data_IF_269424370288
#
_entry.id   IF_269424370288
#
_cell.length_a   1.000
_cell.length_b   1.000
_cell.length_c   1.000
_cell.angle_alpha   90.00
_cell.angle_beta   90.00
_cell.angle_gamma   90.00
#
_symmetry.space_group_name_H-M   'P 1'
#
loop_
_entity.id
_entity.type
_entity.pdbx_description
1 polymer ?
#
# COMPACT_ATOMS: atom_id res chain seq x y z
N UNK A 1 10.99 -6.61 -25.22
CA UNK A 1 11.06 -8.37 -24.99
C UNK A 1 11.35 -8.23 -22.98
N UNK A 2 12.37 -7.94 -22.89
CA UNK A 2 13.33 -7.63 -21.65
C UNK A 2 12.35 -7.44 -20.23
N UNK A 3 11.80 -5.93 -20.77
CA UNK A 3 11.22 -5.20 -20.09
C UNK A 3 9.71 -5.82 -19.51
N UNK A 4 8.95 -6.72 -20.48
CA UNK A 4 8.37 -7.42 -20.64
C UNK A 4 8.40 -8.62 -19.73
N UNK A 5 9.35 -9.38 -19.83
CA UNK A 5 9.49 -10.66 -18.28
C UNK A 5 9.95 -9.99 -17.45
N UNK A 6 10.74 -8.73 -16.98
CA UNK A 6 11.09 -8.38 -15.56
C UNK A 6 9.90 -7.54 -15.08
N UNK A 7 8.34 -7.28 -15.96
CA UNK A 7 7.64 -7.00 -15.40
C UNK A 7 6.22 -7.77 -14.69
N UNK A 8 6.10 -8.66 -15.61
CA UNK A 8 5.84 -10.05 -14.91
C UNK A 8 5.88 -11.06 -14.20
N UNK A 9 7.32 -11.28 -13.84
CA UNK A 9 8.14 -11.64 -13.14
C UNK A 9 7.62 -10.73 -11.74
N UNK A 10 7.91 -9.66 -11.50
CA UNK A 10 7.62 -8.53 -10.50
C UNK A 10 5.82 -8.98 -10.18
N UNK A 11 5.27 -9.08 -10.98
CA UNK A 11 3.27 -9.22 -10.65
C UNK A 11 3.72 -10.23 -10.26
N UNK A 12 4.21 -11.61 -11.02
CA UNK A 12 3.93 -12.93 -10.20
C UNK A 12 4.49 -12.62 -8.77
N UNK A 13 5.96 -12.06 -8.40
CA UNK A 13 6.41 -11.98 -6.84
C UNK A 13 5.24 -11.65 -6.46
N UNK A 14 4.47 -10.13 -6.96
CA UNK A 14 3.62 -9.79 -5.90
C UNK A 14 2.47 -10.31 -5.60
N UNK A 15 2.07 -11.06 -6.46
CA UNK A 15 0.82 -12.06 -6.04
C UNK A 15 1.19 -12.57 -5.44
N UNK A 16 2.76 -13.33 -5.08
CA UNK A 16 2.49 -14.22 -4.34
C UNK A 16 3.06 -13.63 -3.06
N UNK A 17 3.56 -12.72 -2.75
CA UNK A 17 3.71 -11.77 -1.73
C UNK A 17 2.41 -11.67 -0.95
N UNK A 18 1.31 -10.91 -2.01
CA UNK A 18 0.04 -10.66 -1.44
C UNK A 18 -0.51 -11.94 -0.72
N UNK A 19 -0.60 -12.98 -1.75
CA UNK A 19 -0.95 -14.07 -1.03
C UNK A 19 -0.58 -14.84 0.33
N UNK A 20 0.64 -14.52 0.70
CA UNK A 20 1.83 -15.06 1.41
C UNK A 20 1.24 -14.48 2.78
N UNK A 21 1.34 -12.86 2.67
CA UNK A 21 0.64 -11.91 3.83
C UNK A 21 -1.02 -11.60 4.27
N UNK A 22 -1.63 -12.48 2.94
CA UNK A 22 -2.98 -12.82 3.38
C UNK A 22 -3.27 -14.32 4.23
N UNK A 23 -2.58 -14.99 3.76
CA UNK A 23 -3.01 -16.89 4.92
C UNK A 23 -2.14 -16.34 6.19
N UNK A 24 -1.26 -15.18 6.36
CA UNK A 24 -0.66 -14.80 7.54
C UNK A 24 -1.44 -14.16 8.48
N UNK A 25 -2.90 -13.54 7.85
CA UNK A 25 -3.87 -13.40 8.57
C UNK A 25 -3.48 -11.44 8.77
N UNK A 26 -2.22 -11.29 8.10
CA UNK A 26 -1.68 -9.73 8.18
C UNK A 26 -2.61 -8.47 7.76
N UNK A 27 -3.15 -9.43 6.62
CA UNK A 27 -3.79 -8.25 6.11
C UNK A 27 -5.53 -9.21 5.88
N UNK A 28 -6.53 -7.55 5.78
CA UNK A 28 -7.40 -8.23 5.72
C UNK A 28 -8.28 -8.31 4.09
N UNK A 29 -8.64 -9.40 4.36
CA UNK A 29 -9.52 -9.94 3.05
C UNK A 29 -9.58 -8.46 1.72
N UNK A 30 -10.30 -7.67 2.29
CA UNK A 30 -10.67 -6.15 1.61
C UNK A 30 -9.30 -5.57 1.01
N UNK A 31 -8.25 -5.65 1.93
CA UNK A 31 -6.49 -5.23 1.44
C UNK A 31 -6.26 -6.40 0.61
N UNK A 32 -6.40 -7.48 0.73
CA UNK A 32 -5.43 -8.49 -0.07
C UNK A 32 -6.41 -8.35 -1.82
N UNK A 33 -7.86 -8.30 -1.66
CA UNK A 33 -8.14 -8.22 -2.73
C UNK A 33 -7.65 -7.17 -3.72
N UNK A 34 -7.55 -6.01 -3.08
CA UNK A 34 -7.13 -4.47 -3.50
C UNK A 34 -6.30 -4.57 -4.12
N UNK A 35 -5.08 -4.99 -2.90
CA UNK A 35 -3.76 -5.98 -3.94
C UNK A 35 -3.52 -6.44 -5.14
N UNK A 36 -4.81 -7.92 -5.01
CA UNK A 36 -4.70 -8.72 -6.22
C UNK A 36 -5.48 -7.78 -7.39
N UNK A 37 -6.28 -7.52 -6.99
CA UNK A 37 -6.47 -6.14 -8.51
C UNK A 37 -5.65 -5.29 -9.16
N UNK A 38 -4.71 -4.92 -8.58
CA UNK A 38 -3.60 -4.00 -8.31
C UNK A 38 -2.52 -4.60 -9.73
N UNK A 39 -2.31 -5.71 -9.02
CA UNK A 39 -1.29 -6.67 -9.81
C UNK A 39 -1.96 -7.35 -11.17
N UNK A 40 -3.06 -7.41 -10.70
CA UNK A 40 -3.87 -7.61 -12.32
C UNK A 40 -4.04 -6.32 -13.25
N UNK A 41 -4.45 -5.47 -13.05
CA UNK A 41 -4.22 -4.06 -13.64
C UNK A 41 -2.67 -3.88 -13.73
N UNK A 42 -1.54 -3.70 -13.40
CA UNK A 42 -0.29 -3.70 -13.74
C UNK A 42 0.13 -4.63 -15.10
N UNK A 43 -0.56 -5.95 -14.81
CA UNK A 43 -0.04 -6.98 -16.07
C UNK A 43 -1.30 -6.91 -17.23
N UNK A 44 -2.13 -6.61 -17.32
CA UNK A 44 -2.96 -5.79 -17.89
C UNK A 44 -2.72 -4.95 -18.96
N UNK A 45 -2.09 -3.83 -18.09
CA UNK A 45 -1.48 -2.93 -18.93
C UNK A 45 -0.14 -3.04 -19.71
N UNK A 46 0.70 -4.09 -19.07
CA UNK A 46 1.86 -4.39 -19.73
C UNK A 46 1.55 -5.09 -21.56
N UNK A 47 0.38 -6.37 -20.77
CA UNK A 47 0.33 -7.05 -22.06
C UNK A 47 -0.39 -6.15 -22.99
N UNK A 48 -1.50 -5.49 -22.99
CA UNK A 48 -2.33 -4.46 -23.76
C UNK A 48 -1.91 -3.24 -23.66
N UNK A 49 -0.99 -2.50 -23.93
CA UNK A 49 -0.54 -1.11 -24.27
C UNK A 49 -1.23 0.05 -24.80
N UNK A 50 -2.44 -0.25 -26.21
CA UNK A 50 -3.02 0.08 -26.63
C UNK A 50 -4.81 0.57 -25.35
N UNK A 51 -4.81 -0.28 -24.75
CA UNK A 51 -5.60 0.01 -23.74
C UNK A 51 -5.14 1.11 -22.96
N UNK A 52 -3.69 0.96 -22.37
CA UNK A 52 -3.21 2.32 -21.95
C UNK A 52 -3.28 3.32 -22.24
N UNK A 53 -2.67 3.29 -23.43
CA UNK A 53 -2.89 4.75 -24.97
C UNK A 53 -4.15 4.98 -25.01
N UNK A 54 -5.67 3.86 -25.00
CA UNK A 54 -6.61 5.26 -24.60
C UNK A 54 -7.13 5.70 -23.55
N UNK A 55 -6.69 5.24 -22.43
CA UNK A 55 -6.88 6.08 -21.48
C UNK A 55 -6.08 6.82 -20.89
N UNK A 56 -4.90 7.17 -21.57
CA UNK A 56 -4.02 8.29 -21.63
C UNK A 56 -4.83 9.43 -22.56
N UNK A 57 -5.14 8.77 -24.02
CA UNK A 57 -6.01 9.89 -24.78
C UNK A 57 -7.27 10.23 -23.75
N UNK A 58 -7.51 10.10 -22.68
CA UNK A 58 -8.79 10.66 -22.44
C UNK A 58 -8.23 11.08 -21.26
N UNK A 59 -6.98 10.96 -21.06
CA UNK A 59 -6.91 11.95 -19.61
C UNK A 59 -5.56 13.31 -20.59
N UNK A 60 -5.52 13.22 -21.97
CA UNK A 60 -5.21 14.37 -22.52
C UNK A 60 -2.89 14.11 -22.70
N UNK A 61 -2.72 12.58 -22.05
CA UNK A 61 -1.45 12.21 -22.50
C UNK A 61 -0.95 11.96 -23.62
N UNK A 62 0.00 12.23 -23.52
CA UNK A 62 0.59 11.75 -25.55
C UNK A 62 1.03 10.13 -25.06
N UNK A 63 1.39 9.69 -23.77
CA UNK A 63 2.02 8.18 -23.87
C UNK A 63 1.14 7.79 -22.42
N UNK A 64 0.32 6.34 -22.56
CA UNK A 64 0.24 5.55 -21.98
C UNK A 64 1.18 5.31 -20.46
N UNK A 65 2.34 5.29 -20.83
CA UNK A 65 2.89 5.10 -19.66
C UNK A 65 3.03 6.11 -18.54
N UNK A 66 3.07 7.64 -19.11
CA UNK A 66 3.27 8.46 -18.20
C UNK A 66 1.87 9.03 -17.38
N UNK A 67 0.82 8.77 -17.66
CA UNK A 67 -0.80 8.59 -17.47
C UNK A 67 -0.31 7.13 -16.01
N UNK A 68 0.34 6.40 -16.25
CA UNK A 68 0.31 5.53 -15.06
C UNK A 68 0.99 5.79 -13.69
N UNK A 69 2.06 6.32 -14.30
CA UNK A 69 3.49 7.00 -13.57
C UNK A 69 2.62 8.11 -12.74
N UNK A 70 1.75 9.12 -13.30
CA UNK A 70 1.53 9.87 -12.55
C UNK A 70 0.67 9.35 -11.30
N UNK A 71 -1.12 8.68 -11.44
CA UNK A 71 -1.35 7.75 -10.96
C UNK A 71 -0.49 7.13 -9.67
N UNK A 72 0.86 6.50 -10.21
CA UNK A 72 1.26 5.81 -9.19
C UNK A 72 2.05 7.01 -8.25
N UNK A 73 2.39 7.95 -8.96
CA UNK A 73 2.92 9.29 -7.79
C UNK A 73 2.04 9.64 -7.11
N UNK A 74 0.84 9.94 -7.21
CA UNK A 74 -0.13 10.61 -6.63
C UNK A 74 -0.65 9.70 -5.66
N UNK A 75 -1.47 8.79 -6.08
CA UNK A 75 -1.13 7.11 -4.92
C UNK A 75 -0.15 7.27 -3.95
N UNK A 76 1.08 6.98 -4.13
CA UNK A 76 2.24 6.82 -3.13
C UNK A 76 2.28 7.77 -2.59
N UNK A 77 2.22 9.16 -2.74
CA UNK A 77 1.91 10.35 -1.82
C UNK A 77 0.99 10.12 -0.94
N UNK A 78 -0.24 9.74 -1.57
CA UNK A 78 -1.16 9.61 -0.63
C UNK A 78 -1.02 8.39 0.26
N UNK A 79 -0.69 7.27 -0.13
CA UNK A 79 -0.12 6.00 0.71
C UNK A 79 1.07 6.38 2.09
N UNK A 80 2.13 7.02 2.18
CA UNK A 80 3.12 7.66 2.64
C UNK A 80 1.78 8.43 3.59
N UNK A 81 1.45 9.40 3.07
CA UNK A 81 0.60 10.52 4.23
C UNK A 81 -0.10 10.07 4.97
N UNK A 82 -0.69 8.75 4.32
CA UNK A 82 -1.63 8.15 5.48
C UNK A 82 -0.56 7.19 6.47
N UNK A 83 0.24 6.79 6.17
CA UNK A 83 1.30 6.12 6.97
C UNK A 83 1.92 6.84 8.10
N UNK A 84 2.06 8.26 7.92
CA UNK A 84 2.25 9.34 8.55
C UNK A 84 1.26 8.87 9.93
N UNK A 85 -0.27 9.84 9.23
CA UNK A 85 -1.31 9.74 10.27
C UNK A 85 -1.24 8.58 11.18
N UNK A 86 -1.38 7.24 10.67
CA UNK A 86 -0.89 6.16 11.39
C UNK A 86 -0.18 6.39 12.21
N UNK A 87 1.09 6.57 11.61
CA UNK A 87 2.70 6.96 12.76
C UNK A 87 1.78 7.55 14.31
N UNK A 88 1.38 8.79 14.12
CA UNK A 88 1.50 9.97 14.95
C UNK A 88 0.30 9.07 15.73
N UNK A 89 -0.83 8.69 15.43
CA UNK A 89 -1.80 7.85 16.27
C UNK A 89 -1.09 6.46 17.38
N UNK A 90 0.07 6.01 16.34
CA UNK A 90 0.78 5.23 17.13
C UNK A 90 1.66 5.77 18.82
N UNK A 91 1.99 6.81 18.46
CA UNK A 91 2.98 7.54 19.16
C UNK A 91 1.90 7.95 19.97
N UNK A 92 0.75 8.60 20.14
CA UNK A 92 -0.54 8.91 21.31
C UNK A 92 -0.79 8.01 22.26
N UNK A 93 -0.92 6.64 20.88
CA UNK A 93 -1.40 5.34 21.83
C UNK A 93 -0.52 4.90 23.02
N UNK A 94 0.82 4.83 22.47
CA UNK A 94 2.10 4.60 23.39
C UNK A 94 2.12 5.74 24.94
N UNK A 95 2.37 7.01 24.30
CA UNK A 95 2.30 8.17 25.28
C UNK A 95 1.43 7.38 26.54
N UNK A 96 0.04 7.38 26.07
CA UNK A 96 -1.11 6.90 26.89
C UNK A 96 -1.20 6.14 27.71
N UNK A 97 -0.42 4.36 27.07
CA UNK A 97 -0.47 3.60 28.17
C UNK A 97 0.89 3.66 28.82
N UNK A 98 1.89 4.40 28.45
CA UNK A 98 3.23 4.56 29.22
C UNK A 98 2.73 5.69 30.83
N UNK A 99 1.57 6.90 29.97
CA UNK A 99 1.42 7.64 30.99
C UNK A 99 0.16 6.98 32.09
N UNK A 100 -0.66 6.00 32.21
CA UNK A 100 -1.42 5.27 32.47
C UNK A 100 -0.42 4.46 33.45
N UNK A 101 0.41 3.47 32.80
CA UNK A 101 1.69 2.90 33.84
C UNK A 101 2.24 3.47 34.96
N UNK A 102 2.37 4.86 34.45
CA UNK A 102 3.59 5.34 35.40
C UNK A 102 2.95 5.96 36.89
N UNK A 103 1.34 6.51 36.20
CA UNK A 103 -0.05 7.16 37.36
C UNK A 103 0.01 5.57 38.49
N UNK A 104 -0.59 4.75 37.37
CA UNK A 104 -0.65 3.24 38.74
C UNK A 104 0.38 2.86 39.38
N UNK A 105 1.48 3.06 39.07
CA UNK A 105 2.75 2.65 39.88
C UNK A 105 2.77 3.89 40.74
N UNK A 106 2.49 5.20 40.86
CA UNK A 106 2.83 5.98 41.87
C UNK A 106 1.47 6.14 42.69
N UNK A 107 0.51 5.57 42.41
CA UNK A 107 -1.10 5.31 43.64
C UNK A 107 -0.56 3.76 44.70
N UNK A 108 0.45 2.90 43.79
CA UNK A 108 0.84 1.56 44.98
C UNK A 108 2.02 2.45 46.01
N UNK A 109 2.73 2.76 45.32
CA UNK A 109 3.88 3.28 46.30
C UNK A 109 3.12 4.16 47.49
N UNK A 110 2.04 4.81 47.49
CA UNK A 110 1.62 5.91 48.52
C UNK A 110 0.54 5.08 49.64
N UNK A 111 0.38 3.59 49.31
CA UNK A 111 -1.02 2.82 49.73
C UNK A 111 0.06 1.84 50.99
N UNK A 112 1.42 1.73 50.53
CA UNK A 112 2.27 1.01 51.39
C UNK A 112 3.23 2.69 52.19
#
# INVERSE_FOLDING_TARGET
>A
MFIQLVILAVVVWGLVLTWKRSREGVLSRLAAAAWTLLWLGAATVTVWPSLASRFAAALGVGRGADAVLYIAVISLFYLVFRIFLRLDKIERDITAVIREAALSNSKDKVKE
#
